data_IF_441099249928
#
_entry.id   IF_441099249928
#
_cell.length_a   1.000
_cell.length_b   1.000
_cell.length_c   1.000
_cell.angle_alpha   90.00
_cell.angle_beta   90.00
_cell.angle_gamma   90.00
#
_symmetry.space_group_name_H-M   'P 1'
#
loop_
_entity.id
_entity.type
_entity.pdbx_description
1 polymer ?
#
# COMPACT_ATOMS: atom_id res chain seq x y z
N UNK A 1 -13.82 -38.38 -10.45
CA UNK A 1 -14.88 -37.62 -10.29
C UNK A 1 -14.87 -36.92 -9.90
N UNK A 2 -15.88 -37.34 -8.36
CA UNK A 2 -15.72 -36.15 -7.42
C UNK A 2 -14.56 -35.14 -6.48
N UNK A 3 -13.90 -36.69 -6.48
CA UNK A 3 -12.40 -35.47 -5.93
C UNK A 3 -11.87 -35.46 -6.87
N UNK A 4 -11.57 -35.19 -7.99
CA UNK A 4 -10.70 -33.98 -8.88
C UNK A 4 -11.41 -32.93 -8.84
N UNK A 5 -12.92 -32.90 -9.14
CA UNK A 5 -13.66 -31.90 -8.84
C UNK A 5 -13.41 -31.17 -7.61
N UNK A 6 -13.13 -31.69 -6.27
CA UNK A 6 -12.97 -31.11 -5.25
C UNK A 6 -11.85 -30.16 -5.21
N UNK A 7 -11.00 -30.91 -6.16
CA UNK A 7 -9.45 -30.14 -5.78
C UNK A 7 -9.49 -28.87 -6.82
N UNK A 8 -10.32 -28.85 -7.77
CA UNK A 8 -10.56 -27.74 -8.86
C UNK A 8 -11.21 -26.66 -8.37
N UNK A 9 -11.87 -27.27 -7.26
CA UNK A 9 -12.76 -26.01 -6.37
C UNK A 9 -11.74 -25.28 -5.37
N UNK A 10 -10.40 -26.58 -4.68
CA UNK A 10 -10.05 -25.73 -4.06
C UNK A 10 -9.07 -24.65 -4.52
N UNK A 11 -8.32 -25.34 -5.81
CA UNK A 11 -7.14 -24.43 -6.19
C UNK A 11 -8.37 -22.88 -7.11
N UNK A 12 -9.47 -22.90 -7.32
CA UNK A 12 -10.27 -22.23 -7.79
C UNK A 12 -10.50 -20.88 -6.79
N UNK A 13 -10.48 -21.58 -5.55
CA UNK A 13 -11.02 -20.76 -4.17
C UNK A 13 -9.72 -20.11 -3.83
N UNK A 14 -8.19 -20.98 -3.99
CA UNK A 14 -7.12 -20.47 -3.48
C UNK A 14 -6.49 -19.42 -4.67
N UNK A 15 -6.70 -19.41 -5.66
CA UNK A 15 -6.38 -18.26 -6.57
C UNK A 15 -7.28 -17.02 -6.31
N UNK A 16 -8.50 -17.24 -6.03
CA UNK A 16 -8.91 -15.75 -5.76
C UNK A 16 -8.94 -15.41 -4.22
N UNK A 17 -8.24 -16.60 -3.21
CA UNK A 17 -8.00 -16.19 -2.07
C UNK A 17 -6.91 -15.06 -1.85
N UNK A 18 -5.89 -15.55 -3.17
CA UNK A 18 -4.46 -14.51 -2.78
C UNK A 18 -5.00 -13.45 -3.50
N UNK A 19 -6.25 -12.77 -4.83
CA UNK A 19 -6.01 -11.63 -4.98
C UNK A 19 -7.93 -11.19 -5.31
N UNK A 20 -8.01 -10.62 -4.14
CA UNK A 20 -9.52 -10.26 -3.34
C UNK A 20 -10.05 -9.32 -4.39
N UNK A 21 -9.08 -8.44 -4.97
CA UNK A 21 -9.52 -7.81 -6.08
C UNK A 21 -10.50 -8.10 -6.82
N UNK A 22 -10.12 -9.41 -7.59
CA UNK A 22 -10.90 -10.02 -8.56
C UNK A 22 -11.95 -10.49 -8.08
N UNK A 23 -12.44 -10.30 -6.76
CA UNK A 23 -13.70 -11.09 -6.40
C UNK A 23 -15.22 -9.57 -6.89
N UNK A 24 -14.52 -8.88 -6.67
CA UNK A 24 -15.97 -7.56 -7.86
C UNK A 24 -15.87 -7.59 -9.12
N UNK A 25 -14.70 -7.95 -9.63
CA UNK A 25 -14.87 -8.40 -11.38
C UNK A 25 -15.46 -9.44 -11.35
N UNK A 26 -15.16 -10.52 -10.82
CA UNK A 26 -16.26 -11.96 -10.91
C UNK A 26 -17.62 -11.92 -10.87
N UNK A 27 -17.98 -11.11 -9.54
CA UNK A 27 -19.19 -10.23 -9.30
C UNK A 27 -20.10 -9.53 -10.43
N UNK A 28 -19.05 -8.90 -11.22
CA UNK A 28 -20.01 -8.13 -11.86
C UNK A 28 -19.69 -8.58 -13.13
N UNK A 29 -19.22 -9.80 -13.79
CA UNK A 29 -19.27 -10.58 -15.00
C UNK A 29 -20.58 -11.66 -14.40
N UNK A 30 -20.59 -12.14 -13.47
CA UNK A 30 -21.83 -12.79 -13.21
C UNK A 30 -23.37 -11.63 -13.57
N UNK A 31 -23.63 -10.84 -12.95
CA UNK A 31 -24.09 -9.92 -13.06
C UNK A 31 -24.36 -9.81 -14.50
N UNK A 32 -23.31 -9.16 -15.79
CA UNK A 32 -23.19 -9.28 -17.11
C UNK A 32 -23.86 -10.16 -17.29
N UNK A 33 -23.81 -11.38 -16.94
CA UNK A 33 -23.64 -12.83 -18.18
C UNK A 33 -25.36 -12.93 -17.70
N UNK A 34 -25.90 -12.86 -16.06
CA UNK A 34 -27.51 -12.57 -16.14
C UNK A 34 -28.36 -12.09 -16.72
N UNK A 35 -28.01 -10.60 -17.01
CA UNK A 35 -28.78 -9.52 -17.48
C UNK A 35 -28.45 -9.82 -19.15
N UNK A 36 -27.76 -10.27 -19.89
CA UNK A 36 -27.63 -10.96 -20.96
C UNK A 36 -28.47 -11.86 -21.11
N UNK A 37 -28.83 -12.90 -20.81
CA UNK A 37 -29.32 -13.57 -20.31
C UNK A 37 -30.70 -13.14 -20.35
N UNK A 38 -31.20 -12.08 -19.47
CA UNK A 38 -32.55 -11.63 -19.30
C UNK A 38 -33.06 -10.47 -20.61
N UNK A 39 -31.83 -10.24 -21.13
CA UNK A 39 -32.30 -9.37 -22.64
C UNK A 39 -31.44 -8.05 -22.05
N UNK A 40 -31.37 -7.35 -21.01
CA UNK A 40 -31.06 -6.45 -19.98
C UNK A 40 -29.90 -5.76 -20.58
N UNK A 41 -29.89 -5.45 -21.98
CA UNK A 41 -28.23 -5.18 -21.92
C UNK A 41 -27.91 -3.60 -21.80
N UNK A 42 -28.68 -2.99 -21.12
CA UNK A 42 -28.30 -1.74 -20.58
C UNK A 42 -27.42 -2.04 -19.14
N UNK A 43 -27.72 -3.13 -18.52
CA UNK A 43 -27.56 -3.41 -17.13
C UNK A 43 -26.51 -4.37 -17.31
N UNK A 44 -26.14 -5.05 -18.69
CA UNK A 44 -24.88 -5.93 -18.93
C UNK A 44 -23.75 -5.45 -18.85
N UNK A 45 -23.85 -3.86 -19.97
CA UNK A 45 -22.96 -3.02 -20.24
C UNK A 45 -22.63 -2.10 -18.74
N UNK A 46 -23.48 -1.29 -18.24
CA UNK A 46 -23.40 -0.99 -16.69
C UNK A 46 -21.95 -1.82 -16.23
N UNK A 47 -22.64 -3.30 -15.58
CA UNK A 47 -21.76 -4.24 -14.77
C UNK A 47 -20.80 -4.47 -15.70
N UNK A 48 -20.65 -4.82 -16.75
CA UNK A 48 -19.43 -4.83 -17.30
C UNK A 48 -18.41 -4.17 -17.31
N UNK A 49 -18.57 -2.80 -17.69
CA UNK A 49 -18.24 -1.58 -17.45
C UNK A 49 -17.38 -1.16 -16.50
N UNK A 50 -18.32 -1.49 -14.78
CA UNK A 50 -18.09 -1.36 -13.71
C UNK A 50 -17.08 -2.40 -13.40
N UNK A 51 -17.12 -3.59 -13.70
CA UNK A 51 -16.20 -4.17 -13.71
C UNK A 51 -14.64 -4.34 -14.17
N UNK A 52 -14.50 -3.68 -15.35
CA UNK A 52 -13.09 -3.60 -15.75
C UNK A 52 -12.82 -2.00 -15.32
N UNK A 53 -13.44 -0.99 -15.46
CA UNK A 53 -12.90 -0.12 -14.46
C UNK A 53 -12.67 -0.21 -13.15
N UNK A 54 -13.50 -1.53 -11.88
CA UNK A 54 -12.68 -1.74 -11.10
C UNK A 54 -11.55 -2.41 -11.17
N UNK A 55 -11.38 -3.18 -12.11
CA UNK A 55 -9.83 -3.66 -12.48
C UNK A 55 -8.58 -2.34 -12.76
N UNK A 56 -9.06 -1.60 -13.19
CA UNK A 56 -8.23 -0.70 -13.89
C UNK A 56 -7.97 0.47 -12.85
N UNK A 57 -8.68 0.56 -12.16
CA UNK A 57 -7.84 1.45 -11.04
C UNK A 57 -7.73 0.72 -10.13
N UNK A 58 -7.58 -0.85 -9.98
CA UNK A 58 -7.31 -1.87 -8.36
C UNK A 58 -5.82 -2.47 -9.08
N UNK A 59 -5.47 -2.66 -10.01
CA UNK A 59 -4.00 -3.14 -10.66
C UNK A 59 -3.08 -3.20 -9.69
N UNK A 60 -2.10 -3.68 -9.39
CA UNK A 60 -2.13 -3.95 -7.82
C UNK A 60 -0.51 -3.11 -7.38
N UNK A 61 0.08 -2.04 -7.99
CA UNK A 61 0.68 -1.30 -7.73
C UNK A 61 0.38 -0.21 -7.84
N UNK A 62 -0.67 0.69 -8.22
CA UNK A 62 -0.95 2.02 -7.91
C UNK A 62 -1.78 2.15 -6.84
N UNK A 63 -2.61 1.62 -6.62
CA UNK A 63 -3.94 2.26 -5.96
C UNK A 63 -3.60 1.44 -4.54
N UNK A 64 -3.11 -0.13 -4.02
CA UNK A 64 -2.88 -0.29 -3.09
C UNK A 64 -1.15 0.51 -2.35
N UNK A 65 -0.54 0.39 -3.48
CA UNK A 65 0.82 1.26 -2.80
C UNK A 65 0.88 2.93 -2.95
N UNK A 66 -0.11 3.56 -3.73
CA UNK A 66 -0.59 4.67 -3.03
C UNK A 66 -1.24 4.95 -1.75
N UNK A 67 -2.04 3.88 -1.95
CA UNK A 67 -3.44 4.13 -0.62
C UNK A 67 -2.41 3.91 0.54
N UNK A 68 -1.37 3.03 0.40
CA UNK A 68 -0.33 2.69 1.61
C UNK A 68 0.58 3.44 2.21
N UNK A 69 1.03 4.22 1.08
CA UNK A 69 2.14 5.52 0.96
C UNK A 69 1.37 7.13 1.11
N UNK A 70 -0.13 6.79 0.96
CA UNK A 70 -0.46 8.23 1.36
C UNK A 70 -1.07 8.18 3.19
N UNK A 71 -1.21 7.33 3.30
CA UNK A 71 -1.86 6.59 4.97
C UNK A 71 -0.45 6.69 5.84
N UNK A 72 0.56 6.47 5.48
CA UNK A 72 1.98 6.31 5.85
C UNK A 72 2.58 7.82 6.33
N UNK A 73 2.38 9.01 5.84
CA UNK A 73 3.40 10.52 5.52
C UNK A 73 2.07 11.42 5.47
N UNK A 74 1.12 11.12 5.18
CA UNK A 74 -0.04 12.06 4.30
C UNK A 74 -0.76 12.43 5.75
N UNK A 75 -1.77 11.44 6.48
CA UNK A 75 -2.10 11.42 7.58
C UNK A 75 -1.48 11.74 8.90
N UNK A 76 -0.33 11.68 9.03
CA UNK A 76 0.49 12.04 10.08
C UNK A 76 0.37 13.72 10.06
N UNK A 77 0.46 14.58 8.97
CA UNK A 77 -0.05 15.78 8.94
C UNK A 77 -1.17 16.31 8.46
N UNK A 78 -2.25 15.73 8.89
CA UNK A 78 -3.93 16.21 8.70
C UNK A 78 -4.12 16.92 9.78
N UNK A 79 -3.30 17.23 10.83
CA UNK A 79 -3.31 18.28 11.88
C UNK A 79 -3.82 19.98 11.20
N UNK A 80 -4.97 20.06 11.28
CA UNK A 80 -5.03 21.56 10.11
C UNK A 80 -5.42 21.31 8.98
N UNK A 81 -6.08 19.94 8.51
CA UNK A 81 -6.54 20.23 6.61
C UNK A 81 -7.35 21.10 6.60
N UNK A 82 -6.83 21.79 5.49
CA UNK A 82 -7.71 22.80 4.62
C UNK A 82 -8.46 22.24 3.54
N UNK A 83 -9.52 22.93 3.00
CA UNK A 83 -9.85 22.59 2.18
C UNK A 83 -9.64 22.69 1.06
N UNK A 84 -8.24 23.48 0.81
CA UNK A 84 -7.65 23.92 0.18
C UNK A 84 -5.97 22.93 -0.19
N UNK A 85 -5.91 22.21 0.53
CA UNK A 85 -5.39 20.99 0.54
C UNK A 85 -6.02 20.02 0.18
N UNK A 86 -7.33 19.97 0.48
CA UNK A 86 -8.38 18.37 0.14
C UNK A 86 -8.48 18.67 -1.67
N UNK A 87 -8.60 19.55 -2.14
CA UNK A 87 -8.94 19.96 -3.64
C UNK A 87 -7.22 19.43 -3.99
N UNK A 88 -6.02 20.22 -3.87
CA UNK A 88 -4.78 20.02 -4.14
C UNK A 88 -4.87 18.62 -4.29
N UNK A 89 -4.87 17.79 -3.36
CA UNK A 89 -4.63 16.25 -2.99
C UNK A 89 -5.38 15.48 -4.03
N UNK A 90 -7.11 15.78 -3.97
CA UNK A 90 -7.66 14.93 -4.81
C UNK A 90 -7.33 15.62 -6.41
N UNK A 91 -6.94 16.68 -6.65
CA UNK A 91 -6.53 17.37 -7.98
C UNK A 91 -5.03 15.94 -8.48
N UNK A 92 -3.82 16.00 -7.44
CA UNK A 92 -3.19 15.37 -7.67
C UNK A 92 -3.37 13.68 -7.81
N UNK A 93 -4.47 12.97 -6.72
CA UNK A 93 -5.01 12.19 -7.26
C UNK A 93 -5.71 11.48 -8.53
N UNK A 94 -6.32 12.62 -9.43
CA UNK A 94 -6.69 12.56 -10.43
C UNK A 94 -5.45 12.48 -11.80
N UNK A 95 -4.11 12.97 -11.36
CA UNK A 95 -3.28 12.87 -11.78
C UNK A 95 -2.36 11.92 -12.35
N UNK A 96 -2.44 10.96 -10.26
CA UNK A 96 -1.76 9.59 -10.53
C UNK A 96 -2.40 8.21 -10.75
N UNK A 97 -4.10 8.62 -11.11
CA UNK A 97 -4.54 7.39 -11.16
C UNK A 97 -4.21 7.07 -13.17
N UNK A 98 -3.44 6.90 -13.22
CA UNK A 98 -3.45 6.03 -14.58
C UNK A 98 -3.91 4.65 -14.29
N UNK A 99 -4.51 4.26 -15.05
CA UNK A 99 -5.61 3.09 -15.32
C UNK A 99 -4.59 2.56 -16.07
N UNK A 100 -3.76 1.23 -15.11
CA UNK A 100 -3.16 0.36 -16.11
C UNK A 100 -3.65 -0.95 -16.04
N UNK A 101 -4.19 -1.43 -17.44
CA UNK A 101 -5.03 -2.50 -17.62
C UNK A 101 -3.78 -3.77 -18.18
N UNK A 102 -3.14 -4.44 -17.25
CA UNK A 102 -2.94 -5.86 -18.02
C UNK A 102 -3.48 -6.68 -18.56
N UNK A 103 -3.52 -6.72 -19.61
CA UNK A 103 -4.32 -7.14 -21.34
C UNK A 103 -4.49 -8.89 -20.54
N UNK A 104 -3.60 -9.63 -20.50
CA UNK A 104 -3.30 -10.83 -19.99
C UNK A 104 -3.88 -11.40 -18.79
N UNK A 105 -3.62 -10.52 -18.27
CA UNK A 105 -4.45 -10.64 -16.33
C UNK A 105 -6.04 -10.84 -16.33
N UNK A 106 -6.08 -9.22 -17.14
CA UNK A 106 -7.81 -9.15 -17.47
C UNK A 106 -8.28 -10.45 -18.25
N UNK A 107 -7.56 -10.80 -19.02
CA UNK A 107 -8.11 -11.75 -20.22
C UNK A 107 -8.37 -13.49 -19.29
N UNK A 108 -7.40 -13.81 -18.30
CA UNK A 108 -7.43 -15.07 -17.67
C UNK A 108 -8.48 -14.74 -16.65
N UNK A 109 -8.68 -13.58 -15.65
CA UNK A 109 -9.66 -13.75 -14.80
C UNK A 109 -10.92 -13.42 -15.05
N UNK A 110 -11.19 -13.05 -17.03
CA UNK A 110 -12.20 -13.00 -17.29
C UNK A 110 -12.54 -14.84 -17.69
N UNK A 111 -12.04 -15.28 -18.29
CA UNK A 111 -11.72 -16.28 -18.67
C UNK A 111 -12.00 -17.69 -17.08
N UNK A 112 -11.73 -17.16 -16.23
CA UNK A 112 -12.22 -17.71 -14.85
C UNK A 112 -13.91 -17.57 -14.61
N UNK A 113 -13.56 -15.90 -14.35
CA UNK A 113 -15.31 -15.81 -14.24
C UNK A 113 -16.40 -16.54 -14.95
N UNK A 114 -16.45 -16.36 -16.35
CA UNK A 114 -16.94 -17.32 -17.03
C UNK A 114 -16.76 -18.72 -16.75
N UNK A 115 -16.19 -19.44 -16.82
CA UNK A 115 -15.79 -20.95 -16.19
C UNK A 115 -16.60 -20.96 -15.03
N UNK A 116 -16.00 -20.31 -14.09
CA UNK A 116 -16.90 -20.18 -12.42
C UNK A 116 -18.61 -19.86 -12.58
N UNK A 117 -18.94 -19.14 -13.34
CA UNK A 117 -20.22 -19.06 -13.99
C UNK A 117 -20.88 -20.28 -14.26
N UNK A 118 -20.23 -20.89 -15.40
CA UNK A 118 -21.12 -22.08 -15.60
C UNK A 118 -20.89 -23.31 -15.01
N UNK A 119 -20.07 -23.23 -14.24
CA UNK A 119 -19.58 -24.45 -13.68
C UNK A 119 -20.90 -24.15 -11.99
N UNK A 120 -20.88 -22.75 -11.22
CA UNK A 120 -21.89 -23.12 -10.69
C UNK A 120 -23.49 -23.04 -11.22
N UNK A 121 -23.61 -22.35 -12.62
CA UNK A 121 -24.78 -23.11 -13.23
C UNK A 121 -25.06 -24.53 -13.27
N UNK A 122 -24.45 -25.40 -13.39
CA UNK A 122 -24.08 -26.57 -14.25
C UNK A 122 -24.36 -27.50 -12.40
N UNK A 123 -23.64 -27.14 -11.44
CA UNK A 123 -24.23 -28.01 -10.55
C UNK A 123 -25.32 -27.24 -9.79
N UNK A 124 -25.86 -26.20 -9.90
CA UNK A 124 -27.38 -26.09 -9.96
C UNK A 124 -28.54 -26.99 -10.02
N UNK A 125 -28.15 -26.87 -11.42
CA UNK A 125 -29.06 -27.62 -12.42
C UNK A 125 -28.81 -29.28 -11.69
N UNK A 126 -27.84 -30.20 -11.66
CA UNK A 126 -27.63 -30.77 -11.04
C UNK A 126 -28.47 -31.30 -9.93
N UNK A 127 -28.63 -30.19 -9.04
CA UNK A 127 -29.52 -30.26 -8.06
C UNK A 127 -30.73 -30.02 -7.87
N UNK A 128 -31.01 -30.20 -9.32
CA UNK A 128 -33.09 -30.01 -9.58
C UNK A 128 -33.61 -28.75 -9.53
N UNK A 129 -32.23 -27.85 -9.33
CA UNK A 129 -33.10 -26.27 -8.69
C UNK A 129 -33.76 -25.69 -10.47
N UNK A 130 -34.91 -25.27 -10.07
CA UNK A 130 -35.13 -24.52 -10.91
C UNK A 130 -34.78 -23.04 -11.72
N UNK A 131 -34.51 -23.20 -13.19
CA UNK A 131 -33.83 -21.85 -13.82
C UNK A 131 -33.76 -20.52 -13.06
N UNK A 132 -35.03 -20.30 -12.44
CA UNK A 132 -35.47 -18.87 -11.66
C UNK A 132 -34.58 -18.95 -10.53
N UNK A 133 -34.92 -19.92 -9.83
CA UNK A 133 -33.74 -20.12 -8.65
C UNK A 133 -32.08 -19.95 -8.98
N UNK A 134 -31.89 -21.02 -9.86
CA UNK A 134 -30.59 -20.26 -9.81
C UNK A 134 -29.96 -19.07 -10.38
N UNK A 135 -30.37 -18.51 -11.20
CA UNK A 135 -30.37 -17.14 -10.85
C UNK A 135 -30.49 -16.22 -10.39
N UNK A 136 -31.28 -16.39 -9.17
CA UNK A 136 -31.36 -15.77 -8.32
C UNK A 136 -30.23 -16.06 -7.10
N UNK A 137 -29.90 -17.49 -7.06
CA UNK A 137 -28.24 -17.81 -6.42
C UNK A 137 -27.40 -17.46 -6.84
N UNK A 138 -27.29 -17.15 -8.09
CA UNK A 138 -26.01 -16.38 -9.08
C UNK A 138 -26.08 -15.10 -8.58
N UNK A 139 -27.15 -14.45 -8.45
CA UNK A 139 -27.41 -12.78 -8.13
C UNK A 139 -26.52 -12.54 -6.80
N UNK A 140 -27.27 -13.15 -6.00
CA UNK A 140 -26.17 -13.50 -4.36
C UNK A 140 -25.31 -13.57 -4.12
N UNK A 141 -24.53 -14.73 -4.94
CA UNK A 141 -23.76 -14.87 -5.33
C UNK A 141 -22.34 -13.32 -5.77
N UNK A 142 -23.10 -12.80 -6.89
CA UNK A 142 -22.22 -11.97 -7.45
C UNK A 142 -22.30 -10.85 -6.31
N UNK A 143 -23.46 -10.40 -5.58
CA UNK A 143 -23.64 -9.81 -4.65
C UNK A 143 -22.83 -9.67 -3.14
N UNK A 144 -22.49 -11.04 -3.28
CA UNK A 144 -21.75 -11.53 -1.85
C UNK A 144 -19.85 -11.41 -2.27
N UNK A 145 -19.65 -11.31 -3.74
CA UNK A 145 -18.52 -11.49 -4.03
C UNK A 145 -17.95 -10.10 -4.00
N UNK A 146 -18.62 -8.93 -4.43
CA UNK A 146 -18.72 -7.57 -4.91
C UNK A 146 -18.51 -7.21 -3.67
N UNK A 147 -19.69 -7.10 -2.49
CA UNK A 147 -19.61 -6.84 -1.38
C UNK A 147 -18.21 -7.35 -0.42
N UNK A 148 -18.18 -8.16 -0.34
CA UNK A 148 -16.71 -9.13 0.16
C UNK A 148 -15.21 -8.08 -0.01
N UNK A 149 -15.20 -7.90 -1.55
CA UNK A 149 -13.98 -7.13 -1.76
C UNK A 149 -14.03 -5.47 -1.67
N UNK A 150 -15.05 -4.88 -1.28
CA UNK A 150 -15.39 -3.90 -0.68
C UNK A 150 -15.31 -3.77 0.79
N UNK A 151 -15.52 -5.09 1.46
CA UNK A 151 -15.13 -5.03 3.00
C UNK A 151 -13.59 -4.91 2.70
N UNK A 152 -12.63 -5.98 2.27
CA UNK A 152 -11.54 -6.24 2.72
C UNK A 152 -10.12 -5.43 2.21
N UNK A 153 -10.82 -4.25 1.69
CA UNK A 153 -10.42 -2.97 0.80
C UNK A 153 -10.78 -1.94 2.15
N UNK A 154 -11.66 -2.34 2.23
CA UNK A 154 -12.38 -1.59 3.59
C UNK A 154 -11.43 -1.41 5.32
N UNK A 155 -11.79 -2.54 5.31
CA UNK A 155 -10.85 -2.86 6.33
C UNK A 155 -9.18 -3.05 6.34
N UNK A 156 -8.80 -3.04 5.14
CA UNK A 156 -7.32 -2.52 5.03
C UNK A 156 -7.06 -1.34 4.84
N UNK A 157 -7.94 -0.30 4.29
CA UNK A 157 -7.71 1.46 4.70
C UNK A 157 -7.78 1.52 6.09
N UNK A 158 -8.99 0.88 7.26
CA UNK A 158 -8.77 1.39 8.15
C UNK A 158 -7.79 0.87 9.36
N UNK A 159 -7.62 -0.70 9.01
CA UNK A 159 -6.42 -0.72 9.78
C UNK A 159 -5.19 -0.25 9.65
N UNK A 160 -4.70 -0.05 8.37
CA UNK A 160 -3.61 0.79 8.17
C UNK A 160 -3.63 2.18 8.78
N UNK A 161 -4.97 2.93 8.45
CA UNK A 161 -5.50 4.46 9.50
C UNK A 161 -4.87 4.19 10.91
N UNK A 162 -5.56 2.88 11.41
CA UNK A 162 -5.24 3.07 13.04
C UNK A 162 -3.55 2.82 13.30
N UNK A 163 -3.06 1.93 12.41
CA UNK A 163 -1.64 1.58 12.44
C UNK A 163 -0.99 2.47 12.58
N UNK A 164 -1.23 3.80 11.68
CA UNK A 164 -0.17 4.93 11.54
C UNK A 164 -0.96 6.01 12.56
N UNK A 165 -1.73 6.13 13.34
CA UNK A 165 -2.10 7.28 14.09
C UNK A 165 -1.72 6.52 15.14
N UNK A 166 -1.27 5.00 15.59
CA UNK A 166 -1.27 4.43 17.03
C UNK A 166 0.75 4.92 17.02
N UNK A 167 1.17 4.78 15.67
CA UNK A 167 2.55 5.11 15.54
C UNK A 167 2.78 7.19 16.05
N UNK A 168 1.97 7.38 15.32
CA UNK A 168 2.05 9.05 15.50
C UNK A 168 1.74 9.29 16.93
N UNK A 169 0.98 8.64 17.92
CA UNK A 169 0.71 9.07 18.57
C UNK A 169 1.74 9.13 19.60
N UNK A 170 2.09 7.59 19.53
CA UNK A 170 3.08 6.95 20.31
C UNK A 170 4.53 8.39 20.38
N UNK A 171 4.87 8.29 19.42
CA UNK A 171 6.11 9.67 18.87
C UNK A 171 5.54 10.99 19.80
N UNK A 172 4.91 11.31 19.18
CA UNK A 172 4.00 12.53 19.80
C UNK A 172 4.25 12.78 21.09
N UNK A 173 3.58 11.57 21.89
CA UNK A 173 3.84 11.68 23.55
C UNK A 173 4.96 11.92 23.69
N UNK A 174 5.93 11.37 22.94
CA UNK A 174 7.54 10.96 23.55
C UNK A 174 7.64 12.44 22.95
N UNK A 175 7.33 13.51 22.94
CA UNK A 175 7.75 15.01 22.93
C UNK A 175 7.38 15.69 23.54
N UNK A 176 6.02 15.39 24.20
CA UNK A 176 5.56 15.67 25.63
C UNK A 176 6.12 15.51 27.30
N UNK A 177 6.55 14.32 26.75
CA UNK A 177 7.10 13.86 28.28
C UNK A 177 8.53 14.70 28.57
N UNK A 178 8.23 15.58 29.30
CA UNK A 178 9.57 16.78 29.71
C UNK A 178 10.09 16.18 31.19
N UNK A 179 10.26 14.43 31.40
CA UNK A 179 10.44 14.16 32.91
C UNK A 179 11.87 13.73 33.10
N UNK A 180 12.00 13.73 31.54
CA UNK A 180 13.86 12.86 31.82
C UNK A 180 14.30 13.78 30.76
N UNK A 181 14.45 15.32 30.35
CA UNK A 181 15.53 15.91 30.18
C UNK A 181 16.98 15.63 31.06
N UNK A 182 17.53 15.04 30.62
CA UNK A 182 18.98 14.67 31.34
C UNK A 182 19.57 16.03 31.84
N UNK A 183 19.93 16.57 32.93
CA UNK A 183 20.44 17.45 33.28
C UNK A 183 21.87 17.38 32.86
N UNK A 184 22.44 17.99 31.85
CA UNK A 184 23.74 18.16 31.12
C UNK A 184 24.02 19.61 32.56
N UNK A 185 25.42 19.19 32.95
CA UNK A 185 26.78 20.04 33.31
C UNK A 185 26.98 20.82 32.32
N UNK A 186 26.49 22.09 32.13
CA UNK A 186 27.00 23.00 31.33
C UNK A 186 28.83 22.78 31.49
N UNK A 187 29.28 22.64 30.36
CA UNK A 187 30.48 22.84 29.81
C UNK A 187 31.04 24.44 29.31
N UNK A 188 32.16 24.99 30.16
CA UNK A 188 32.30 26.46 30.19
C UNK A 188 32.50 26.47 28.72
N UNK A 189 32.70 25.75 28.16
CA UNK A 189 32.73 25.82 26.22
C UNK A 189 31.16 25.32 25.66
N UNK A 190 30.72 26.80 25.12
CA UNK A 190 29.64 26.69 24.08
C UNK A 190 29.81 26.38 22.86
N UNK A 191 30.14 25.11 22.48
CA UNK A 191 30.31 24.83 20.86
C UNK A 191 29.36 25.56 19.84
N UNK A 192 29.53 26.38 18.83
CA UNK A 192 28.97 26.57 17.73
C UNK A 192 28.56 25.54 17.17
N UNK A 193 27.44 24.77 17.51
CA UNK A 193 26.73 23.23 15.94
C UNK A 193 26.24 23.67 15.00
N UNK A 194 26.54 23.36 14.08
CA UNK A 194 25.78 23.28 12.95
C UNK A 194 25.23 21.58 12.64
N UNK A 195 23.50 21.41 12.71
CA UNK A 195 23.16 19.91 11.82
C UNK A 195 22.56 20.24 10.43
N UNK A 196 22.75 19.48 9.85
CA UNK A 196 22.33 19.63 8.27
C UNK A 196 21.76 18.11 8.08
N UNK A 197 20.19 18.39 7.61
CA UNK A 197 19.36 16.81 7.28
C UNK A 197 19.51 17.15 6.00
N UNK A 198 19.97 16.51 5.16
CA UNK A 198 19.40 15.72 3.89
C UNK A 198 18.08 15.31 3.08
N UNK A 199 17.70 15.36 2.50
CA UNK A 199 16.65 15.06 1.94
C UNK A 199 17.02 14.05 0.89
N UNK A 200 16.44 12.93 0.84
CA UNK A 200 16.43 11.98 -0.43
C UNK A 200 17.42 11.86 -1.37
N UNK A 201 18.86 11.86 -0.26
CA UNK A 201 20.26 12.07 -0.50
C UNK A 201 20.65 10.75 -0.53
N UNK A 202 21.22 9.80 -1.59
CA UNK A 202 21.98 8.61 -1.60
C UNK A 202 23.34 8.49 -1.83
N UNK A 203 24.42 7.45 -1.43
CA UNK A 203 25.40 7.63 -1.35
C UNK A 203 25.79 6.88 -2.95
N UNK A 204 25.24 6.29 -3.60
CA UNK A 204 24.81 5.82 -5.17
C UNK A 204 24.88 6.91 -6.20
N UNK A 205 24.49 8.14 -5.41
CA UNK A 205 24.32 9.21 -6.23
C UNK A 205 25.70 10.32 -6.07
N UNK A 206 26.27 9.89 -5.43
CA UNK A 206 27.55 11.06 -4.56
C UNK A 206 29.08 10.71 -5.22
N UNK A 207 29.63 11.78 -6.19
CA UNK A 207 30.85 11.17 -6.34
C UNK A 207 32.10 11.07 -5.38
N UNK A 208 31.90 11.87 -4.27
CA UNK A 208 32.85 11.56 -3.42
C UNK A 208 32.26 9.88 -2.91
N UNK A 209 31.42 9.49 -2.99
CA UNK A 209 31.75 7.93 -2.84
C UNK A 209 31.62 6.92 -3.97
N UNK A 210 32.18 7.40 -4.92
CA UNK A 210 32.96 6.81 -6.22
C UNK A 210 31.43 6.71 -7.03
N UNK A 211 30.58 7.40 -7.19
CA UNK A 211 29.56 7.75 -8.27
C UNK A 211 30.02 7.84 -9.73
N UNK A 212 30.23 7.16 -10.62
CA UNK A 212 30.86 7.70 -12.01
C UNK A 212 30.51 9.11 -12.26
N UNK A 213 29.40 10.45 -12.14
CA UNK A 213 29.67 11.01 -12.05
C UNK A 213 29.85 12.17 -11.43
N UNK A 214 30.74 13.64 -11.37
CA UNK A 214 31.24 13.96 -10.26
C UNK A 214 29.59 14.96 -9.63
N UNK A 215 29.04 14.58 -8.69
CA UNK A 215 27.94 15.20 -8.55
C UNK A 215 28.35 16.28 -6.96
N UNK A 216 29.13 15.68 -6.54
CA UNK A 216 29.82 16.28 -5.40
C UNK A 216 30.99 16.70 -5.45
N UNK A 217 31.37 17.61 -6.10
CA UNK A 217 32.77 18.53 -6.58
C UNK A 217 33.50 18.90 -5.10
N UNK A 218 33.04 19.89 -4.88
CA UNK A 218 33.35 20.84 -3.34
C UNK A 218 33.30 19.81 -2.41
N UNK A 219 32.50 18.78 -2.19
CA UNK A 219 32.61 17.75 -0.91
C UNK A 219 33.88 17.00 -1.39
N UNK A 220 34.34 16.67 -2.40
CA UNK A 220 35.30 15.89 -2.68
C UNK A 220 36.40 16.91 -2.39
N UNK A 221 36.80 18.00 -3.17
CA UNK A 221 37.85 18.90 -3.17
C UNK A 221 38.41 19.09 -1.18
N UNK A 222 37.39 19.39 -0.38
CA UNK A 222 37.13 19.66 0.94
C UNK A 222 37.82 18.47 2.08
N UNK A 223 37.05 17.32 1.50
CA UNK A 223 37.88 15.69 2.03
C UNK A 223 39.09 15.87 1.44
N UNK A 224 39.79 16.09 0.77
CA UNK A 224 41.07 16.14 0.04
C UNK A 224 42.24 17.56 0.90
N UNK A 225 41.41 17.98 1.00
CA UNK A 225 42.20 19.47 1.19
C UNK A 225 42.17 19.88 3.23
N UNK A 226 41.26 19.29 3.59
CA UNK A 226 40.75 19.27 5.09
C UNK A 226 40.31 17.88 6.12
N UNK A 227 41.83 17.19 6.55
CA UNK A 227 42.25 16.33 7.45
C UNK A 227 40.73 16.51 8.53
N UNK A 228 40.00 17.50 8.98
CA UNK A 228 39.10 17.45 9.81
C UNK A 228 37.92 16.67 9.38
N UNK A 229 37.79 16.58 7.90
CA UNK A 229 36.61 16.42 7.23
C UNK A 229 36.95 14.50 6.98
N UNK A 230 35.81 14.18 8.09
CA UNK A 230 35.28 12.77 8.23
C UNK A 230 34.51 12.43 7.27
N UNK A 231 34.59 11.16 6.59
CA UNK A 231 33.36 10.72 5.78
C UNK A 231 33.06 9.15 6.01
N UNK A 232 31.91 8.88 6.27
CA UNK A 232 31.48 7.49 6.64
C UNK A 232 30.75 6.53 5.17
N UNK A 233 31.69 5.75 5.33
CA UNK A 233 31.12 4.86 4.34
C UNK A 233 30.12 3.65 4.46
N UNK A 234 29.62 3.04 5.68
CA UNK A 234 28.68 2.51 6.16
C UNK A 234 27.86 3.25 6.95
N UNK A 235 26.83 4.13 6.49
CA UNK A 235 25.53 4.69 7.06
C UNK A 235 24.36 4.15 6.77
N UNK A 236 23.24 3.81 7.33
CA UNK A 236 22.01 3.58 6.90
C UNK A 236 21.17 4.64 7.16
N UNK A 237 19.96 5.00 6.63
CA UNK A 237 18.61 5.29 7.32
C UNK A 237 18.11 4.49 8.07
N UNK A 238 17.07 4.83 9.08
CA UNK A 238 16.78 3.37 9.92
C UNK A 238 15.54 3.08 8.89
N UNK A 239 14.68 4.39 8.16
CA UNK A 239 13.57 4.17 7.71
C UNK A 239 13.89 4.79 5.58
N UNK A 240 13.16 4.50 5.53
CA UNK A 240 13.73 5.26 3.80
C UNK A 240 12.32 6.30 3.58
N UNK A 241 11.63 6.27 4.51
CA UNK A 241 10.68 7.63 5.04
C UNK A 241 11.09 8.43 5.41
N UNK A 242 10.77 9.94 5.17
CA UNK A 242 11.89 11.19 5.44
C UNK A 242 11.50 11.51 6.98
N UNK A 243 9.65 10.97 7.58
CA UNK A 243 8.84 11.24 8.38
C UNK A 243 9.42 10.13 9.69
N UNK A 244 9.47 9.19 9.77
CA UNK A 244 9.90 8.31 10.63
C UNK A 244 11.34 8.15 10.23
N UNK A 245 12.49 8.20 9.58
CA UNK A 245 13.64 8.94 9.49
C UNK A 245 14.33 9.54 10.67
N UNK A 246 13.62 11.20 10.22
CA UNK A 246 14.15 12.13 11.20
C UNK A 246 13.56 11.62 13.05
N UNK A 247 12.26 11.46 12.90
CA UNK A 247 11.59 11.11 14.06
C UNK A 247 12.76 9.85 14.94
N UNK A 248 13.48 8.87 14.48
CA UNK A 248 13.87 8.19 15.08
C UNK A 248 15.25 8.58 15.13
N UNK A 249 15.68 9.14 14.14
CA UNK A 249 17.14 10.03 14.12
C UNK A 249 17.47 10.90 15.57
N UNK A 250 16.30 11.64 15.52
CA UNK A 250 16.61 13.03 16.64
C UNK A 250 15.55 12.24 17.88
N UNK A 251 15.43 10.89 18.15
CA UNK A 251 14.96 10.49 19.12
C UNK A 251 16.00 9.68 20.09
N UNK A 252 15.78 9.64 21.69
CA UNK A 252 16.88 8.90 22.68
C UNK A 252 15.63 7.65 23.11
N UNK A 253 16.00 6.36 22.91
CA UNK A 253 15.31 5.18 23.88
C UNK A 253 15.71 5.78 25.61
N UNK A 254 14.86 5.94 26.79
CA UNK A 254 15.37 6.62 28.22
C UNK A 254 15.71 4.69 28.70
N UNK A 255 14.57 4.08 27.72
CA UNK A 255 14.63 2.58 28.90
C UNK A 255 16.31 2.11 28.73
N UNK A 256 16.87 1.21 29.64
CA UNK A 256 18.17 0.90 29.50
C UNK A 256 17.96 -0.53 29.97
N UNK A 257 17.11 -1.51 29.67
CA UNK A 257 16.81 -2.38 29.38
C UNK A 257 17.62 -3.36 28.00
N UNK A 258 16.74 -2.48 27.06
CA UNK A 258 16.34 -2.87 25.92
C UNK A 258 18.16 -2.80 25.34
N UNK A 259 18.72 -3.83 24.50
CA UNK A 259 19.92 -3.66 24.14
C UNK A 259 19.38 -2.95 22.96
N UNK A 260 20.17 -1.64 22.62
CA UNK A 260 20.33 -0.81 21.44
C UNK A 260 21.04 -1.84 20.26
N UNK A 261 20.47 -2.47 19.60
CA UNK A 261 20.90 -3.26 18.28
C UNK A 261 21.57 -2.48 17.32
N UNK A 262 22.89 -2.16 16.69
CA UNK A 262 23.13 -1.17 15.76
C UNK A 262 21.99 -2.11 14.60
N UNK A 263 21.64 -1.06 13.67
CA UNK A 263 20.92 -1.02 12.30
C UNK A 263 21.48 -1.97 11.81
N UNK A 264 22.48 -3.07 11.19
CA UNK A 264 23.07 -4.21 11.02
C UNK A 264 22.22 -5.15 11.69
N UNK A 265 21.97 -5.48 12.93
CA UNK A 265 21.25 -6.40 14.06
C UNK A 265 20.09 -6.31 13.98
N UNK A 266 19.37 -5.03 13.67
CA UNK A 266 17.81 -5.28 13.68
C UNK A 266 17.67 -5.86 12.90
N UNK A 267 16.61 -6.68 12.95
CA UNK A 267 15.95 -7.59 11.62
C UNK A 267 14.89 -7.11 11.18
N UNK A 268 14.81 -6.25 9.86
CA UNK A 268 14.15 -5.79 9.02
C UNK A 268 12.74 -6.99 8.63
#
# INVERSE_FOLDING_TARGET
MLAEFESLLIVFFRVISIDYYYLFFIGAIYFTLLNCKRKQWLLAVIFSLTGIGWLALYDMEITSGWLSNLTEDVLLELDGFTLSEAYFWLQTMLNVFEPRINILRLLVFFLLAILSFFVVWILLQKLNFKVRSIEKCLSLIAFFLMAYSLYVISEFGVTSYIKNTNKFNTVSSNFNNTTVIPKFSASSINPKMVIYVGESTSILNMGLYGYPRDTTPNLSEIHKSDENIIVFNNVFSTHALTAPSILEAFSFEVNKEEKVLPIYDQQR
#
